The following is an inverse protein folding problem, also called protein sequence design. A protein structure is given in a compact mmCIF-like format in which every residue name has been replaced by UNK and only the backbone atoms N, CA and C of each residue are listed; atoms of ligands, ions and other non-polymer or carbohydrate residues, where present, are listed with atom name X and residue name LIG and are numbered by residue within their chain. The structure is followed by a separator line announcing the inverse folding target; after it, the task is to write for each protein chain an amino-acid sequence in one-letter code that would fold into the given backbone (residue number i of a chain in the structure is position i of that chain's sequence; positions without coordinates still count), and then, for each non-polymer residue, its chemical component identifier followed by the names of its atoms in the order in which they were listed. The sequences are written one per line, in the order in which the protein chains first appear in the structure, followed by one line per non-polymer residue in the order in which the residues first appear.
data_IF_908922751555
#
_entry.id   IF_908922751555
#
_cell.length_a   1.000
_cell.length_b   1.000
_cell.length_c   1.000
_cell.angle_alpha   90.00
_cell.angle_beta   90.00
_cell.angle_gamma   90.00
#
_symmetry.space_group_name_H-M   'P 1'
#
loop_
_entity.id
_entity.type
_entity.pdbx_description
1 polymer ?
#
# COMPACT_ATOMS: atom_id res chain seq x y z
N UNK A 1 1.27 -29.95 5.54
CA UNK A 1 2.17 -29.39 5.92
C UNK A 1 1.76 -27.88 6.85
N UNK A 2 1.92 -27.35 7.67
CA UNK A 2 1.60 -26.12 8.54
C UNK A 2 2.57 -25.45 8.28
N UNK A 3 2.08 -24.49 8.00
CA UNK A 3 2.95 -22.81 7.94
C UNK A 3 3.46 -22.63 9.48
N UNK A 4 4.53 -22.83 9.74
CA UNK A 4 5.20 -22.46 11.53
C UNK A 4 5.85 -21.54 11.41
N UNK A 5 5.78 -20.51 12.67
CA UNK A 5 6.78 -19.41 12.82
C UNK A 5 8.25 -19.89 12.98
N UNK A 6 9.09 -19.83 12.96
CA UNK A 6 10.32 -19.90 12.87
C UNK A 6 10.72 -19.05 13.93
N UNK A 7 10.49 -17.99 13.25
CA UNK A 7 11.59 -16.68 14.51
C UNK A 7 10.21 -15.63 14.51
N UNK A 8 9.70 -15.51 16.14
CA UNK A 8 8.73 -14.82 16.04
C UNK A 8 9.40 -12.96 16.09
N UNK A 9 10.53 -12.85 16.25
CA UNK A 9 10.99 -11.18 16.24
C UNK A 9 11.25 -11.22 15.06
N UNK A 10 11.45 -11.75 13.96
CA UNK A 10 11.61 -11.47 12.44
C UNK A 10 10.65 -10.77 12.39
N UNK A 11 9.66 -11.77 12.14
CA UNK A 11 8.17 -11.06 12.10
C UNK A 11 7.71 -9.64 12.34
N UNK A 12 7.55 -9.89 13.83
CA UNK A 12 7.72 -8.88 14.52
C UNK A 12 8.15 -7.28 14.26
N UNK A 13 9.57 -7.68 14.03
CA UNK A 13 10.17 -6.46 13.76
C UNK A 13 10.74 -6.54 12.17
N UNK A 14 9.76 -7.14 11.40
CA UNK A 14 9.72 -6.68 9.62
C UNK A 14 9.86 -4.95 9.28
N UNK A 15 10.12 -4.77 8.32
CA UNK A 15 10.29 -3.24 8.35
C UNK A 15 9.18 -2.52 7.72
N UNK A 16 7.96 -3.50 7.39
CA UNK A 16 6.76 -3.92 6.72
C UNK A 16 5.88 -3.51 8.12
N UNK A 17 6.07 -4.56 9.35
CA UNK A 17 5.34 -4.70 10.14
C UNK A 17 5.38 -3.43 11.37
N UNK A 18 7.13 -3.00 11.18
CA UNK A 18 6.70 -1.59 12.37
C UNK A 18 6.27 -0.29 11.44
N UNK A 19 6.67 -0.55 9.92
CA UNK A 19 6.22 0.73 9.26
C UNK A 19 4.21 1.08 9.42
N UNK A 20 3.65 -0.13 8.65
CA UNK A 20 2.23 -0.18 8.99
C UNK A 20 1.92 -0.40 10.60
N UNK A 21 2.47 -0.29 11.75
CA UNK A 21 2.01 -0.16 13.05
C UNK A 21 2.63 1.26 13.61
N UNK A 22 3.37 1.72 12.93
CA UNK A 22 3.66 2.93 12.85
C UNK A 22 2.73 4.14 12.37
N UNK A 23 2.04 3.88 11.07
CA UNK A 23 1.30 4.68 10.36
C UNK A 23 -0.25 4.50 10.80
N UNK A 24 -0.23 3.27 11.47
CA UNK A 24 -1.91 2.58 11.78
C UNK A 24 -2.04 3.73 12.92
N UNK A 25 -0.65 3.59 14.62
CA UNK A 25 -0.96 4.11 15.69
C UNK A 25 -0.92 5.66 15.37
N UNK A 26 -0.01 6.18 14.49
CA UNK A 26 -0.37 8.00 14.18
C UNK A 26 -1.43 8.61 13.88
N UNK A 27 -1.78 7.73 13.02
CA UNK A 27 -3.34 7.91 12.19
C UNK A 27 -4.27 8.12 13.62
N UNK A 28 -4.00 7.28 14.76
CA UNK A 28 -5.03 7.53 15.78
C UNK A 28 -4.99 8.62 16.62
N UNK A 29 -3.57 8.76 16.88
CA UNK A 29 -2.83 9.95 17.57
C UNK A 29 -3.72 11.60 16.61
N UNK A 30 -3.82 11.55 15.31
CA UNK A 30 -3.98 12.68 14.40
C UNK A 30 -5.42 12.56 14.52
N UNK A 31 -6.59 11.34 14.92
CA UNK A 31 -7.93 11.39 15.50
C UNK A 31 -7.64 12.18 16.65
N UNK A 32 -7.32 11.52 17.13
CA UNK A 32 -7.27 11.93 19.07
C UNK A 32 -6.87 13.46 19.30
N UNK A 33 -6.67 14.55 18.36
CA UNK A 33 -5.85 15.38 18.20
C UNK A 33 -7.10 16.52 17.21
N UNK A 34 -7.63 16.03 16.61
CA UNK A 34 -8.85 16.78 15.95
C UNK A 34 -9.94 16.27 17.21
N UNK A 35 -10.52 15.32 17.97
CA UNK A 35 -11.79 14.98 18.93
C UNK A 35 -11.26 15.88 20.30
N UNK A 36 -9.96 16.36 20.74
CA UNK A 36 -9.96 17.38 21.32
C UNK A 36 -9.83 18.91 21.16
N UNK A 37 -9.68 18.90 19.67
CA UNK A 37 -9.63 20.09 19.31
C UNK A 37 -11.13 20.31 19.25
N UNK A 38 -12.16 19.75 18.56
CA UNK A 38 -13.56 19.48 18.42
C UNK A 38 -14.01 19.99 19.97
N UNK A 39 -14.12 19.06 20.88
CA UNK A 39 -14.56 19.53 22.04
C UNK A 39 -13.99 20.67 22.79
N UNK A 40 -12.99 20.94 22.64
CA UNK A 40 -12.27 22.64 23.08
C UNK A 40 -13.12 23.67 22.25
N UNK A 41 -13.31 23.45 21.20
CA UNK A 41 -14.16 24.72 20.37
C UNK A 41 -15.46 24.50 20.51
N UNK A 42 -16.20 23.30 21.03
CA UNK A 42 -17.26 23.36 21.41
C UNK A 42 -17.06 23.99 22.67
N UNK A 43 -16.58 23.69 24.25
CA UNK A 43 -16.53 24.69 25.22
C UNK A 43 -16.22 26.30 25.40
N UNK A 44 -15.42 26.63 23.65
CA UNK A 44 -15.08 28.02 23.70
C UNK A 44 -16.69 28.66 22.98
N UNK A 45 -17.55 27.79 22.32
CA UNK A 45 -18.65 28.46 21.63
C UNK A 45 -19.63 28.47 22.90
N UNK A 46 -19.85 27.66 24.30
CA UNK A 46 -20.48 27.36 24.79
C UNK A 46 -19.93 28.57 26.37
N UNK A 47 -18.97 29.37 26.07
CA UNK A 47 -17.76 30.33 26.89
C UNK A 47 -17.95 29.46 28.32
N UNK A 48 -17.69 28.20 28.06
CA UNK A 48 -17.23 27.50 29.61
C UNK A 48 -15.65 27.26 29.41
N UNK A 49 -14.91 27.07 30.41
CA UNK A 49 -13.54 26.49 30.95
C UNK A 49 -12.71 27.28 29.78
N UNK A 50 -13.10 28.19 29.46
CA UNK A 50 -12.25 29.41 27.99
C UNK A 50 -10.64 28.86 28.10
N UNK A 51 -10.49 29.11 29.51
CA UNK A 51 -8.93 29.09 29.43
C UNK A 51 -7.83 27.79 28.95
N UNK A 52 -8.73 27.02 30.19
CA UNK A 52 -8.56 25.51 29.45
C UNK A 52 -8.75 25.01 27.83
N UNK A 53 -9.52 25.07 27.20
CA UNK A 53 -10.19 25.13 26.19
C UNK A 53 -9.45 25.71 25.55
N UNK A 54 -8.68 27.18 25.37
CA UNK A 54 -7.55 27.48 24.39
C UNK A 54 -6.14 26.97 24.61
N UNK A 55 -5.90 26.41 25.97
CA UNK A 55 -4.36 25.70 26.08
C UNK A 55 -4.78 24.03 25.54
N UNK A 56 -6.12 23.63 25.13
CA UNK A 56 -5.84 22.74 24.79
C UNK A 56 -6.16 22.00 23.71
N UNK A 57 -6.34 23.69 23.13
CA UNK A 57 -6.48 23.72 21.21
C UNK A 57 -5.27 23.69 20.89
N UNK A 58 -4.19 24.69 21.78
CA UNK A 58 -2.78 24.62 21.19
C UNK A 58 -1.58 23.77 21.19
N UNK A 59 -2.19 22.86 22.57
CA UNK A 59 -1.25 21.35 22.72
C UNK A 59 -1.71 20.77 21.47
N UNK A 60 -3.08 19.94 21.33
CA UNK A 60 -4.04 19.49 20.34
C UNK A 60 -3.39 19.71 18.94
N UNK A 61 -3.69 21.55 18.84
CA UNK A 61 -2.88 21.43 16.92
C UNK A 61 -1.53 21.19 16.95
N UNK A 62 -0.77 21.51 17.74
CA UNK A 62 0.77 21.18 17.71
C UNK A 62 0.71 19.74 17.66
N UNK A 63 0.24 18.71 18.51
CA UNK A 63 0.63 17.19 18.81
C UNK A 63 0.20 16.36 17.45
N UNK A 64 -0.97 17.05 17.09
CA UNK A 64 -2.22 16.90 15.68
C UNK A 64 -0.93 17.32 14.29
N UNK A 65 -0.38 18.58 14.42
CA UNK A 65 0.22 18.83 13.13
C UNK A 65 1.90 17.84 13.04
N UNK A 66 2.50 17.88 14.22
CA UNK A 66 3.73 16.64 14.47
C UNK A 66 2.99 14.98 13.78
N UNK A 67 1.69 15.00 14.23
CA UNK A 67 1.44 13.40 13.83
C UNK A 67 1.25 13.44 12.73
N UNK A 68 0.32 14.22 11.74
CA UNK A 68 0.26 14.43 10.19
C UNK A 68 1.50 14.77 9.66
N UNK A 69 2.27 15.33 10.18
CA UNK A 69 3.27 15.08 9.30
C UNK A 69 4.36 13.76 9.34
N UNK A 70 4.68 13.37 10.35
CA UNK A 70 4.86 11.77 10.48
C UNK A 70 4.15 10.99 10.06
N UNK A 71 3.20 10.96 9.98
CA UNK A 71 2.11 9.90 8.89
C UNK A 71 2.33 10.23 7.23
N UNK A 72 2.70 11.58 6.96
CA UNK A 72 3.21 11.32 5.66
C UNK A 72 4.12 11.12 5.75
N UNK A 73 5.44 11.18 6.45
CA UNK A 73 6.56 10.37 5.98
C UNK A 73 6.24 8.81 6.22
N UNK A 74 6.09 7.90 6.95
CA UNK A 74 5.27 6.26 7.32
C UNK A 74 4.59 6.39 5.77
N UNK A 75 3.61 7.16 5.59
CA UNK A 75 2.81 6.61 4.43
C UNK A 75 3.61 6.93 2.87
N UNK A 76 5.16 7.70 2.90
CA UNK A 76 6.07 7.30 1.87
C UNK A 76 6.96 6.03 1.49
N UNK A 77 6.70 5.67 3.31
CA UNK A 77 7.97 4.39 3.23
C UNK A 77 6.74 3.42 2.98
N UNK A 78 5.18 3.44 2.97
CA UNK A 78 4.40 2.51 3.02
C UNK A 78 3.83 2.34 1.43
N UNK A 79 4.04 3.59 0.72
CA UNK A 79 3.88 3.17 -0.85
C UNK A 79 5.29 3.11 -1.12
N UNK A 80 6.77 2.98 -1.51
CA UNK A 80 7.69 2.18 -1.66
C UNK A 80 7.69 1.18 -1.67
N UNK A 81 7.04 0.40 -0.28
CA UNK A 81 6.83 -1.14 0.07
C UNK A 81 5.91 -1.44 -0.84
N UNK A 82 4.91 -0.72 -1.37
CA UNK A 82 3.41 -1.64 -1.93
C UNK A 82 4.31 -1.19 -3.20
N UNK A 83 5.41 -0.94 -3.58
CA UNK A 83 5.84 -0.96 -5.28
C UNK A 83 6.66 -2.16 -5.23
N UNK A 84 7.31 -2.38 -4.06
CA UNK A 84 7.99 -3.65 -4.08
C UNK A 84 7.28 -4.67 -3.92
N UNK A 85 6.47 -4.99 -3.48
CA UNK A 85 5.58 -5.68 -2.69
C UNK A 85 4.75 -6.39 -3.17
N UNK A 86 3.99 -5.31 -3.30
CA UNK A 86 2.51 -5.30 -4.02
C UNK A 86 2.32 -4.36 -5.31
N UNK A 87 2.92 -4.61 -6.63
CA UNK A 87 2.64 -3.62 -7.88
C UNK A 87 1.54 -3.80 -8.08
N UNK A 88 0.48 -4.68 -8.52
CA UNK A 88 -0.84 -5.14 -8.63
C UNK A 88 -1.64 -3.92 -7.77
N UNK A 89 -1.36 -3.90 -6.40
CA UNK A 89 -1.87 -3.09 -5.78
C UNK A 89 -1.48 -1.15 -6.41
N UNK A 90 0.04 -1.54 -6.17
CA UNK A 90 0.14 -0.30 -6.84
C UNK A 90 -0.84 0.82 -7.80
N UNK A 91 -0.88 -0.30 -8.83
CA UNK A 91 -0.84 -0.07 -10.19
C UNK A 91 -2.49 0.34 -10.55
N UNK A 92 -3.58 -0.42 -9.40
CA UNK A 92 -5.09 -0.33 -9.31
C UNK A 92 -4.86 1.18 -8.32
N UNK A 93 -4.37 0.98 -7.68
CA UNK A 93 -4.19 2.72 -6.85
C UNK A 93 -4.27 3.71 -7.62
N UNK A 94 -3.67 3.50 -8.47
CA UNK A 94 -2.77 4.95 -9.40
C UNK A 94 -3.72 4.76 -10.89
N UNK A 95 -4.59 3.58 -11.09
CA UNK A 95 -5.52 3.49 -12.16
C UNK A 95 -4.77 3.57 -13.49
N UNK A 96 -3.46 2.79 -13.37
CA UNK A 96 -2.47 2.92 -14.24
C UNK A 96 -2.24 1.48 -15.06
N UNK A 97 -3.25 1.59 -16.14
CA UNK A 97 -3.30 0.04 -16.44
C UNK A 97 -2.31 -0.18 -17.68
N UNK A 98 -1.57 0.45 -18.18
CA UNK A 98 -0.19 0.39 -18.83
C UNK A 98 0.61 1.11 -18.34
N UNK A 99 2.30 0.05 -18.11
CA UNK A 99 3.13 0.94 -17.73
C UNK A 99 3.69 1.66 -17.99
N UNK A 100 4.82 2.58 -17.46
CA UNK A 100 5.50 3.65 -18.22
C UNK A 100 7.03 3.80 -17.65
N UNK A 101 8.12 4.35 -17.80
CA UNK A 101 9.03 5.50 -17.64
C UNK A 101 8.58 6.38 -17.23
N UNK A 102 9.37 6.69 -15.75
CA UNK A 102 8.89 8.27 -15.35
C UNK A 102 7.37 8.23 -15.02
N UNK A 103 6.58 7.55 -14.28
CA UNK A 103 4.93 7.63 -14.45
C UNK A 103 4.75 8.85 -13.32
N UNK A 104 4.09 9.44 -13.77
CA UNK A 104 3.33 10.44 -12.91
C UNK A 104 2.14 10.22 -12.17
N UNK A 105 2.10 10.68 -11.01
CA UNK A 105 1.07 10.05 -9.79
C UNK A 105 0.08 11.16 -9.80
N UNK A 106 -0.83 10.39 -10.32
CA UNK A 106 -2.43 11.38 -10.69
C UNK A 106 -3.09 11.90 -9.29
N UNK A 107 -2.97 13.27 -9.60
CA UNK A 107 -3.13 14.09 -8.10
C UNK A 107 -4.86 13.98 -7.72
N UNK A 108 -5.28 14.37 -8.77
CA UNK A 108 -6.55 14.23 -9.12
C UNK A 108 -7.06 13.32 -10.45
N UNK A 109 -8.26 12.42 -10.39
CA UNK A 109 -8.81 12.41 -11.63
C UNK A 109 -9.98 11.50 -11.36
N UNK A 110 -10.75 11.48 -12.48
CA UNK A 110 -12.24 10.39 -12.57
C UNK A 110 -11.95 9.59 -14.03
N UNK A 111 -12.40 8.38 -13.04
CA UNK A 111 -11.99 7.22 -13.70
C UNK A 111 -12.77 6.85 -15.11
N UNK A 112 -13.11 6.22 -16.07
CA UNK A 112 -13.53 6.09 -17.24
C UNK A 112 -14.63 4.77 -16.65
N UNK A 113 -15.91 5.25 -16.66
CA UNK A 113 -16.65 3.72 -15.85
C UNK A 113 -16.99 2.84 -16.55
N UNK A 114 -16.71 1.64 -16.15
CA UNK A 114 -16.94 0.26 -16.48
C UNK A 114 -15.74 0.16 -17.64
N UNK A 115 -14.47 0.68 -17.59
CA UNK A 115 -13.00 0.37 -17.99
C UNK A 115 -12.38 -1.12 -17.21
N UNK A 116 -12.12 -2.00 -18.26
CA UNK A 116 -11.57 -3.12 -17.91
C UNK A 116 -10.21 -3.48 -18.32
N UNK A 117 -9.75 -4.47 -17.70
CA UNK A 117 -8.51 -4.77 -17.88
C UNK A 117 -8.04 -4.52 -19.44
N UNK A 118 -8.58 -5.41 -20.43
CA UNK A 118 -7.81 -5.73 -22.05
C UNK A 118 -9.00 -4.81 -22.82
N UNK A 119 -9.70 -3.92 -22.53
CA UNK A 119 -10.61 -3.09 -23.28
C UNK A 119 -9.50 -1.98 -23.69
N UNK A 120 -10.13 -1.16 -24.75
CA UNK A 120 -9.21 -0.21 -25.66
C UNK A 120 -9.92 1.24 -25.09
N UNK A 121 -10.71 1.05 -24.31
CA UNK A 121 -11.13 2.50 -23.69
C UNK A 121 -9.99 3.04 -22.66
N UNK A 122 -9.92 4.27 -22.97
CA UNK A 122 -8.95 5.73 -21.94
C UNK A 122 -9.28 5.14 -20.56
N UNK A 123 -8.23 5.31 -19.36
CA UNK A 123 -8.67 4.66 -18.00
C UNK A 123 -9.29 6.19 -17.61
N UNK A 124 -9.12 7.40 -17.64
CA UNK A 124 -9.52 8.58 -17.11
C UNK A 124 -10.39 8.99 -17.88
N UNK A 125 -11.55 10.07 -17.44
CA UNK A 125 -12.15 10.51 -18.38
C UNK A 125 -11.55 12.39 -18.37
N UNK A 126 -10.52 12.45 -17.10
CA UNK A 126 -9.96 13.69 -16.61
C UNK A 126 -8.54 13.26 -15.84
N UNK A 127 -7.21 14.01 -15.62
CA UNK A 127 -6.66 13.04 -14.73
C UNK A 127 -5.91 14.93 -14.43
N UNK A 128 -4.95 15.04 -13.64
CA UNK A 128 -4.21 15.89 -13.24
C UNK A 128 -3.12 15.43 -12.12
N UNK A 129 -1.93 15.27 -12.92
CA UNK A 129 -0.83 14.61 -12.36
C UNK A 129 0.71 15.27 -12.14
N UNK A 130 1.21 14.72 -11.11
CA UNK A 130 2.49 15.19 -11.40
C UNK A 130 3.43 14.21 -12.18
N UNK A 131 3.98 14.82 -13.25
CA UNK A 131 4.87 13.72 -13.89
C UNK A 131 6.27 13.27 -12.92
N UNK A 132 6.81 12.11 -13.05
CA UNK A 132 7.94 11.18 -13.02
C UNK A 132 7.23 10.97 -11.09
N UNK A 133 6.81 11.27 -10.78
CA UNK A 133 6.27 11.42 -8.82
C UNK A 133 5.99 10.39 -8.59
N UNK A 134 5.22 9.68 -9.51
CA UNK A 134 4.89 7.62 -9.33
C UNK A 134 6.17 6.83 -8.85
N UNK A 135 6.90 7.01 -10.57
CA UNK A 135 8.30 6.35 -10.04
C UNK A 135 9.41 7.02 -9.06
N UNK A 136 9.31 8.41 -8.63
CA UNK A 136 10.14 9.10 -7.43
C UNK A 136 9.81 7.87 -6.29
N UNK A 137 8.22 8.22 -5.78
CA UNK A 137 8.05 7.50 -4.88
C UNK A 137 8.01 6.29 -4.42
N UNK A 138 7.56 5.42 -5.60
CA UNK A 138 7.45 3.62 -5.63
C UNK A 138 9.10 3.40 -6.05
N UNK A 139 9.92 3.76 -6.37
CA UNK A 139 11.30 3.06 -6.83
C UNK A 139 12.54 4.19 -6.59
N UNK A 140 12.61 5.32 -5.92
CA UNK A 140 13.29 6.15 -5.29
C UNK A 140 14.12 6.63 -6.75
N UNK A 141 13.69 6.59 -7.84
CA UNK A 141 13.91 7.16 -9.42
C UNK A 141 12.98 7.50 -10.03
N UNK A 142 13.38 8.94 -10.86
CA UNK A 142 12.43 9.28 -11.59
C UNK A 142 12.28 8.92 -12.55
N UNK A 143 13.11 8.45 -13.54
CA UNK A 143 12.87 7.36 -15.08
C UNK A 143 12.74 6.16 -14.37
N UNK A 144 12.09 5.42 -13.19
CA UNK A 144 12.05 3.84 -13.41
C UNK A 144 11.03 3.52 -14.10
N UNK A 145 10.93 2.33 -14.72
CA UNK A 145 9.75 2.32 -15.09
C UNK A 145 8.50 1.36 -14.07
N UNK A 146 7.72 1.43 -13.95
CA UNK A 146 6.12 1.32 -13.09
C UNK A 146 5.74 0.29 -13.85
N UNK A 147 5.19 -0.71 -13.83
CA UNK A 147 4.26 -2.19 -14.26
C UNK A 147 2.77 -1.14 -13.99
N UNK A 148 1.99 -1.23 -15.22
CA UNK A 148 0.54 -0.97 -15.17
C UNK A 148 -0.10 -2.65 -14.77
N UNK A 149 -1.86 -2.57 -14.66
CA UNK A 149 -2.16 -3.51 -14.74
C UNK A 149 -1.84 -4.66 -15.90
N UNK A 150 -2.24 -4.32 -16.93
CA UNK A 150 -1.55 -4.98 -17.85
C UNK A 150 -0.60 -5.74 -17.85
N UNK A 151 0.26 -5.02 -17.54
CA UNK A 151 1.80 -5.25 -17.92
C UNK A 151 2.01 -6.61 -16.75
N UNK A 152 1.11 -6.33 -15.55
CA UNK A 152 1.61 -7.30 -14.64
C UNK A 152 0.67 -8.72 -14.53
N UNK A 153 -0.05 -8.50 -15.68
CA UNK A 153 -1.32 -9.66 -16.07
C UNK A 153 -0.48 -10.70 -17.04
N UNK A 154 -0.03 -9.47 -18.03
CA UNK A 154 0.55 -10.36 -19.10
C UNK A 154 2.15 -10.82 -18.86
N UNK A 155 2.78 -10.16 -17.77
CA UNK A 155 4.39 -10.29 -17.69
C UNK A 155 5.12 -9.89 -19.02
N UNK A 156 6.35 -9.97 -18.50
CA UNK A 156 7.19 -10.09 -19.74
C UNK A 156 7.68 -8.72 -19.83
N UNK A 157 7.85 -7.98 -18.37
CA UNK A 157 8.42 -6.55 -18.49
C UNK A 157 9.90 -7.08 -17.21
N UNK A 158 10.54 -6.56 -17.80
CA UNK A 158 12.19 -5.83 -16.66
C UNK A 158 11.86 -5.59 -15.27
N UNK A 159 12.62 -6.23 -14.42
CA UNK A 159 12.25 -5.37 -13.05
C UNK A 159 13.55 -6.51 -12.15
N UNK A 160 14.11 -5.55 -11.18
CA UNK A 160 15.03 -5.96 -10.15
C UNK A 160 14.39 -6.35 -8.91
N UNK A 161 15.31 -7.88 -8.68
CA UNK A 161 14.29 -8.24 -7.88
C UNK A 161 15.31 -8.19 -5.95
N UNK A 162 15.23 -8.25 -4.86
CA UNK A 162 15.53 -7.83 -3.26
C UNK A 162 16.96 -8.15 -3.62
N UNK A 163 17.25 -8.83 -4.86
CA UNK A 163 18.78 -9.02 -4.66
C UNK A 163 19.55 -8.32 -5.39
N UNK A 164 19.06 -7.69 -5.63
CA UNK A 164 19.43 -6.40 -7.01
C UNK A 164 20.00 -7.18 -9.04
N UNK A 165 19.34 -8.61 -8.56
CA UNK A 165 19.39 -8.82 -10.07
C UNK A 165 18.39 -8.69 -11.15
N UNK A 166 18.61 -8.69 -12.46
CA UNK A 166 17.70 -8.03 -13.29
C UNK A 166 16.64 -9.49 -13.89
N UNK A 167 15.25 -9.11 -13.79
CA UNK A 167 14.29 -10.54 -14.15
C UNK A 167 13.45 -10.28 -14.82
N UNK A 168 12.82 -10.94 -15.31
CA UNK A 168 11.66 -10.86 -16.41
C UNK A 168 10.48 -11.04 -15.95
N UNK A 169 9.34 -10.34 -15.28
CA UNK A 169 8.53 -10.60 -14.48
C UNK A 169 7.31 -11.95 -15.38
N UNK A 170 6.75 -13.28 -14.40
CA UNK A 170 6.18 -14.29 -14.93
C UNK A 170 4.79 -13.65 -15.51
N UNK A 171 3.99 -14.15 -16.64
CA UNK A 171 2.29 -13.69 -16.61
C UNK A 171 1.72 -14.09 -15.32
N UNK A 172 0.53 -13.59 -15.02
CA UNK A 172 -0.17 -14.35 -14.35
C UNK A 172 -0.63 -15.77 -14.26
N UNK A 173 -0.75 -16.47 -15.44
CA UNK A 173 -1.55 -17.55 -15.75
C UNK A 173 0.31 -18.47 -15.57
N UNK A 174 1.39 -17.92 -16.28
CA UNK A 174 2.71 -18.74 -15.52
C UNK A 174 2.61 -18.94 -13.97
N UNK A 175 2.42 -17.94 -13.18
CA UNK A 175 2.48 -17.41 -11.64
C UNK A 175 0.85 -18.26 -11.52
N UNK A 176 0.19 -18.61 -12.12
CA UNK A 176 -1.22 -19.56 -11.49
C UNK A 176 -0.33 -21.14 -11.55
N UNK A 177 0.01 -21.75 -12.57
CA UNK A 177 0.60 -22.61 -12.99
C UNK A 177 1.83 -23.08 -12.10
N UNK A 178 2.44 -22.28 -12.01
CA UNK A 178 3.74 -22.87 -11.24
C UNK A 178 3.00 -22.71 -9.19
N UNK A 179 2.14 -22.17 -9.01
CA UNK A 179 1.24 -22.02 -8.03
C UNK A 179 0.70 -23.84 -7.48
N UNK A 180 0.17 -23.83 -8.81
CA UNK A 180 -0.81 -25.57 -8.79
C UNK A 180 0.34 -26.30 -8.79
N UNK A 181 1.52 -26.38 -8.99
CA UNK A 181 2.68 -27.01 -8.94
C UNK A 181 3.16 -26.95 -7.09
N UNK A 182 3.58 -25.70 -7.11
CA UNK A 182 3.50 -26.12 -5.31
C UNK A 182 2.66 -26.46 -4.58
N UNK A 183 1.19 -26.48 -4.83
CA UNK A 183 0.73 -27.15 -3.88
C UNK A 183 0.37 -28.83 -4.20
N UNK A 184 0.52 -29.15 -5.66
CA UNK A 184 0.82 -30.60 -6.17
C UNK A 184 2.10 -31.23 -5.48
N UNK A 185 2.91 -30.58 -5.17
CA UNK A 185 4.59 -31.10 -4.48
C UNK A 185 4.59 -30.63 -2.96
N UNK A 186 3.85 -29.76 -2.47
CA UNK A 186 3.13 -29.75 -0.78
C UNK A 186 2.21 -31.36 -0.41
N UNK A 187 1.24 -31.77 -1.25
CA UNK A 187 0.49 -32.58 -1.07
C UNK A 187 1.55 -34.26 -0.88
N UNK A 188 2.11 -33.89 -2.26
CA UNK A 188 3.43 -35.15 -2.81
C UNK A 188 3.93 -35.49 -1.04
N UNK A 189 4.83 -34.10 -0.84
CA UNK A 189 5.71 -34.23 0.46
C UNK A 189 5.00 -35.02 1.42
N UNK A 190 3.75 -34.25 1.71
CA UNK A 190 2.76 -34.77 3.13
C UNK A 190 2.74 -36.05 3.02
N UNK A 191 2.64 -36.57 1.68
CA UNK A 191 2.22 -38.48 1.57
C UNK A 191 3.63 -38.92 1.57
N UNK A 192 4.85 -38.52 1.12
CA UNK A 192 6.36 -38.84 1.22
C UNK A 192 6.63 -39.48 2.59
N UNK A 193 6.04 -38.11 3.46
CA UNK A 193 6.41 -38.27 5.25
C UNK A 193 5.48 -38.86 5.53
N UNK A 194 4.05 -39.88 5.51
CA UNK A 194 3.90 -40.19 6.15
C UNK A 194 3.78 -41.85 5.58
N UNK A 195 4.45 -41.83 4.58
CA UNK A 195 5.53 -43.13 4.32
C UNK A 195 6.37 -43.59 4.75
N UNK A 196 7.20 -42.54 5.34
CA UNK A 196 8.83 -42.27 5.65
C UNK A 196 9.15 -42.28 4.41
N UNK A 197 9.18 -42.23 3.31
CA UNK A 197 10.38 -42.13 2.12
C UNK A 197 11.20 -40.40 2.38
N UNK A 198 12.08 -40.69 2.88
CA UNK A 198 12.98 -39.46 2.88
C UNK A 198 13.47 -38.68 1.37
N UNK A 199 14.20 -40.11 0.75
CA UNK A 199 14.21 -39.39 -1.23
C UNK A 199 13.05 -38.76 -1.51
N UNK A 200 12.06 -39.29 -1.82
CA UNK A 200 10.69 -38.30 -2.07
C UNK A 200 10.64 -37.46 -1.52
N UNK A 201 10.78 -37.30 -0.26
CA UNK A 201 10.21 -36.12 1.10
C UNK A 201 11.58 -34.75 0.58
N UNK A 202 12.73 -35.25 0.06
CA UNK A 202 13.44 -33.99 -0.37
C UNK A 202 13.58 -33.72 -1.69
N UNK A 203 13.30 -34.66 -2.58
CA UNK A 203 12.26 -34.14 -3.98
C UNK A 203 11.64 -33.26 -3.85
N UNK A 204 10.47 -33.66 -3.15
CA UNK A 204 8.82 -32.61 -3.47
C UNK A 204 9.53 -31.88 -2.78
N UNK A 205 10.32 -31.53 -1.65
CA UNK A 205 10.58 -30.57 -0.77
C UNK A 205 11.22 -28.87 -1.99
N UNK A 206 12.22 -29.97 -2.75
CA UNK A 206 12.79 -29.45 -3.68
C UNK A 206 11.98 -27.92 -4.48
N UNK A 207 11.00 -29.38 -5.06
CA UNK A 207 9.96 -28.60 -6.16
C UNK A 207 9.35 -27.79 -5.82
N UNK A 208 8.69 -27.59 -4.25
CA UNK A 208 7.98 -27.00 -3.24
C UNK A 208 8.97 -25.57 -2.98
N UNK A 209 9.94 -25.36 -2.59
CA UNK A 209 10.74 -24.56 -2.24
C UNK A 209 10.81 -23.72 -3.72
N UNK A 210 11.12 -24.44 -4.76
CA UNK A 210 11.32 -23.42 -6.24
C UNK A 210 10.13 -22.71 -6.58
N UNK A 211 8.97 -22.78 -6.44
CA UNK A 211 7.51 -22.37 -6.65
C UNK A 211 6.70 -21.95 -5.88
N UNK A 212 7.78 -21.86 -4.22
CA UNK A 212 6.71 -21.63 -3.16
C UNK A 212 6.25 -20.14 -3.53
N UNK A 213 7.04 -18.98 -3.79
CA UNK A 213 6.75 -17.90 -3.84
C UNK A 213 5.22 -17.41 -4.67
N UNK A 214 4.96 -18.59 -5.40
CA UNK A 214 3.60 -18.48 -6.04
C UNK A 214 2.43 -19.54 -5.72
N UNK A 215 2.35 -20.01 -4.39
CA UNK A 215 1.88 -21.22 -4.17
C UNK A 215 0.13 -20.43 -4.13
N UNK A 216 0.36 -19.37 -3.34
CA UNK A 216 -1.18 -18.76 -3.60
C UNK A 216 -1.83 -18.52 -5.01
N UNK A 217 -1.32 -18.68 -5.75
CA UNK A 217 -1.52 -18.10 -7.49
C UNK A 217 -2.43 -19.62 -8.02
N UNK A 218 -1.80 -20.54 -7.27
CA UNK A 218 -2.76 -22.03 -7.17
C UNK A 218 -4.20 -22.03 -7.30
N UNK A 219 -4.51 -21.18 -6.13
CA UNK A 219 -5.22 -21.48 -5.86
C UNK A 219 -6.86 -20.39 -6.84
N UNK A 220 -6.04 -19.91 -7.66
CA UNK A 220 -7.10 -18.67 -8.82
C UNK A 220 -7.22 -20.07 -10.11
N UNK A 221 -8.57 -19.38 -10.31
CA UNK A 221 -9.03 -19.99 -11.25
C UNK A 221 -8.80 -19.15 -13.01
N UNK A 222 -8.98 -17.92 -12.73
CA UNK A 222 -8.55 -16.88 -13.72
C UNK A 222 -7.72 -15.64 -13.40
N UNK A 223 -6.53 -15.32 -14.38
CA UNK A 223 -5.83 -14.54 -14.68
C UNK A 223 -6.41 -13.22 -14.09
N UNK A 224 -7.36 -12.82 -14.53
CA UNK A 224 -8.05 -11.84 -14.07
C UNK A 224 -8.14 -11.32 -12.67
N UNK A 225 -8.15 -12.53 -11.71
CA UNK A 225 -8.25 -12.49 -10.43
C UNK A 225 -7.50 -11.87 -9.26
N UNK A 226 -6.35 -11.55 -10.01
CA UNK A 226 -5.42 -10.59 -9.29
C UNK A 226 -5.72 -9.40 -9.28
N UNK A 227 -6.68 -8.68 -10.22
CA UNK A 227 -6.69 -7.35 -10.36
C UNK A 227 -7.86 -6.72 -9.03
N UNK A 228 -7.38 -6.32 -7.99
CA UNK A 228 -8.61 -5.45 -7.37
C UNK A 228 -9.55 -4.79 -8.08
N UNK A 229 -10.86 -4.26 -7.14
CA UNK A 229 -11.48 -3.41 -8.06
C UNK A 229 -10.64 -2.18 -7.70
N UNK A 230 -10.29 -1.65 -9.06
CA UNK A 230 -9.57 -0.77 -9.61
C UNK A 230 -10.43 1.02 -8.78
N UNK A 231 -11.43 1.05 -8.86
CA UNK A 231 -12.43 2.21 -8.53
C UNK A 231 -12.35 2.61 -7.34
N UNK A 232 -12.76 1.29 -6.73
CA UNK A 232 -12.59 1.74 -4.72
C UNK A 232 -11.39 2.08 -4.46
N UNK A 233 -10.68 0.94 -5.29
CA UNK A 233 -8.86 0.99 -4.52
C UNK A 233 -8.11 2.73 -5.00
N UNK A 234 -8.70 3.26 -6.26
CA UNK A 234 -8.20 4.17 -6.58
C UNK A 234 -9.09 5.89 -5.53
N UNK A 235 -10.18 5.06 -6.03
CA UNK A 235 -10.55 6.75 -4.99
C UNK A 235 -10.57 6.62 -3.66
N UNK A 236 -10.46 5.40 -2.87
CA UNK A 236 -10.07 4.91 -1.47
C UNK A 236 -8.71 6.10 -0.86
N UNK A 237 -7.96 5.73 -1.52
CA UNK A 237 -6.61 6.24 -1.55
C UNK A 237 -6.46 7.83 -1.79
N UNK A 238 -6.97 8.36 -2.89
CA UNK A 238 -6.97 9.44 -3.03
C UNK A 238 -7.89 10.32 -1.90
N UNK A 239 -8.78 9.79 -1.40
CA UNK A 239 -9.67 10.29 -0.49
C UNK A 239 -8.73 10.03 0.86
N UNK A 240 -8.14 9.17 1.14
CA UNK A 240 -6.99 8.64 2.04
C UNK A 240 -6.18 10.05 2.06
N UNK A 241 -5.23 10.23 0.81
CA UNK A 241 -4.30 11.25 0.74
C UNK A 241 -4.87 12.50 1.10
N UNK A 242 -5.84 12.98 0.31
CA UNK A 242 -6.61 14.43 0.62
C UNK A 242 -6.67 14.56 1.43
N UNK A 243 -7.51 13.94 2.77
CA UNK A 243 -7.60 14.16 4.46
C UNK A 243 -6.25 14.04 4.91
N UNK A 244 -5.04 13.63 4.69
CA UNK A 244 -4.05 13.74 4.99
C UNK A 244 -3.52 15.46 4.90
N UNK A 245 -3.42 15.62 3.83
CA UNK A 245 -3.10 16.90 3.60
C UNK A 245 -3.71 17.96 3.97
N UNK A 246 -5.04 18.00 4.56
CA UNK A 246 -6.00 18.70 4.82
C UNK A 246 -6.24 18.95 6.34
N UNK A 247 -5.73 17.69 6.68
CA UNK A 247 -5.21 17.41 8.29
C UNK A 247 -4.27 18.52 8.85
N UNK A 248 -2.80 18.42 7.53
CA UNK A 248 -1.66 18.91 7.84
C UNK A 248 -2.17 20.49 7.91
N UNK A 249 -2.92 21.01 6.90
CA UNK A 249 -3.30 22.54 6.61
C UNK A 249 -4.37 23.12 8.09
N UNK A 250 -5.25 22.10 8.46
CA UNK A 250 -6.43 22.41 9.27
C UNK A 250 -5.44 22.70 10.80
N UNK A 251 -4.40 21.73 11.29
CA UNK A 251 -3.73 21.84 12.60
C UNK A 251 -2.64 23.28 12.46
N UNK A 252 -2.43 23.12 10.90
CA UNK A 252 -1.32 24.17 10.96
C UNK A 252 -2.08 26.17 11.30
N UNK A 253 -3.14 25.91 10.47
CA UNK A 253 -4.69 26.70 10.21
C UNK A 253 -4.38 27.18 11.85
N UNK A 254 -5.00 26.11 12.54
CA UNK A 254 -5.23 26.39 13.68
C UNK A 254 -4.60 26.45 14.75
N UNK A 255 -3.52 26.36 14.96
CA UNK A 255 -2.22 26.66 15.57
C UNK A 255 -1.86 27.98 15.40
N UNK A 256 -1.88 28.63 14.09
CA UNK A 256 -1.70 29.75 13.59
C UNK A 256 -2.73 31.14 14.01
N UNK A 257 -3.94 30.28 14.14
CA UNK A 257 -5.14 31.34 14.79
C UNK A 257 -4.88 31.50 16.44
N UNK A 258 -4.47 30.02 17.26
CA UNK A 258 -4.70 30.04 18.36
C UNK A 258 -3.42 31.03 18.82
N UNK A 259 -1.94 30.90 18.55
CA UNK A 259 -0.68 31.64 18.66
C UNK A 259 -1.63 33.42 18.62
N UNK A 260 -1.57 33.73 17.64
CA UNK A 260 -2.15 35.41 17.49
C UNK A 260 -3.14 35.46 18.47
N UNK A 261 -4.09 34.35 19.10
CA UNK A 261 -4.86 35.08 20.02
C UNK A 261 -6.34 35.52 19.52
N UNK A 262 -6.27 34.63 17.67
CA UNK A 262 -7.79 34.47 16.99
C UNK A 262 -8.91 34.09 17.28
N UNK A 263 -8.42 32.84 17.91
CA UNK A 263 -9.50 31.69 18.64
C UNK A 263 -10.23 32.63 19.91
N UNK A 264 -11.32 32.65 19.46
CA UNK A 264 -11.91 33.62 20.28
C UNK A 264 -13.67 32.77 20.38
#
# INVERSE_FOLDING_TARGET
ARNEMVNFWEVLFSPVAINKFLHTITSGYVLAAIFVIGVSAWFLLKKREVKMAKHSIVIAATFGLLSSLFLAFTGDGSAYQVAQKQPMKLAAMEGLYKGQEGAGLVAIGALTPGKEYDDDKEPFIFKIEIPKMLSLLGYRNADAFVPGINDIVEGGYAYTDANGEPQIALSAEQKMARGKIAIQALADYTAASDEGNTEMMEYHKAILQENFAYFGYGYLNDPKSIIPNVPLTFYSFRVMVGLGFLFIGFFALILFLALNNRVR
#
